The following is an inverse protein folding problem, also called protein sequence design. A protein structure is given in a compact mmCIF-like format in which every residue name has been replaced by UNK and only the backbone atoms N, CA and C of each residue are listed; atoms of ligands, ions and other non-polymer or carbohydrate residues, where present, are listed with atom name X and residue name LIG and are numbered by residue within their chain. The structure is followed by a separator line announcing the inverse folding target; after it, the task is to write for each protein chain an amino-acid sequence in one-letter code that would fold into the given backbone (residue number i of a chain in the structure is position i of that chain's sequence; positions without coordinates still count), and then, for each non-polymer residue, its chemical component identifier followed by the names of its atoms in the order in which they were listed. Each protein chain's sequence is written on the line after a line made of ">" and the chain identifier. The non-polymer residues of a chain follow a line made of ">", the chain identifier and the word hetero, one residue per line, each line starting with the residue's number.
data_IF_384643614390
#
_entry.id   IF_384643614390
#
_cell.length_a   1.000
_cell.length_b   1.000
_cell.length_c   1.000
_cell.angle_alpha   90.00
_cell.angle_beta   90.00
_cell.angle_gamma   90.00
#
_symmetry.space_group_name_H-M   'P 1'
#
loop_
_entity.id
_entity.type
_entity.pdbx_description
1 polymer ?
#
# COMPACT_ATOMS: atom_id res chain seq x y z
N UNK A 1 -51.27 -27.07 -9.85
CA UNK A 1 -50.08 -26.46 -8.89
C UNK A 1 -48.79 -26.47 -9.62
N UNK A 2 -48.69 -25.25 -9.99
CA UNK A 2 -46.81 -24.83 -11.00
C UNK A 2 -46.28 -24.78 -9.85
N UNK A 3 -45.28 -25.75 -9.64
CA UNK A 3 -43.52 -25.42 -9.18
C UNK A 3 -43.01 -24.45 -9.91
N UNK A 4 -42.50 -23.28 -9.39
CA UNK A 4 -41.72 -22.47 -9.64
C UNK A 4 -40.28 -22.96 -9.56
N UNK A 5 -39.34 -23.03 -10.72
CA UNK A 5 -37.96 -23.12 -10.36
C UNK A 5 -38.01 -22.06 -9.56
N UNK A 6 -36.94 -22.16 -8.10
CA UNK A 6 -36.17 -21.41 -7.78
C UNK A 6 -34.25 -21.43 -8.46
N UNK A 7 -34.44 -20.61 -9.20
CA UNK A 7 -33.47 -20.49 -9.35
C UNK A 7 -32.02 -20.13 -8.32
N UNK A 8 -31.77 -20.35 -7.85
CA UNK A 8 -30.60 -20.51 -6.37
C UNK A 8 -29.29 -18.98 -7.69
N UNK A 9 -30.01 -18.25 -6.50
CA UNK A 9 -29.07 -16.71 -7.11
C UNK A 9 -28.17 -17.15 -6.63
N UNK A 10 -26.65 -17.36 -8.04
CA UNK A 10 -25.47 -17.80 -7.55
C UNK A 10 -24.70 -16.15 -7.13
N UNK A 11 -24.65 -16.12 -5.62
CA UNK A 11 -23.83 -15.27 -5.30
C UNK A 11 -22.53 -14.96 -5.73
N UNK A 12 -22.70 -13.81 -6.30
CA UNK A 12 -21.18 -13.16 -7.26
C UNK A 12 -20.13 -12.65 -6.02
N UNK A 13 -18.97 -13.63 -6.39
CA UNK A 13 -17.92 -13.05 -5.07
C UNK A 13 -17.26 -12.27 -5.48
N UNK A 14 -16.35 -11.23 -4.89
CA UNK A 14 -15.46 -10.54 -5.62
C UNK A 14 -13.95 -10.55 -4.40
N UNK A 15 -13.06 -11.13 -4.86
CA UNK A 15 -11.88 -11.84 -3.90
C UNK A 15 -10.92 -10.31 -4.40
N UNK A 16 -10.79 -9.69 -3.17
CA UNK A 16 -10.18 -8.83 -3.00
C UNK A 16 -8.63 -8.77 -2.17
N UNK A 17 -7.69 -8.15 -2.85
CA UNK A 17 -6.20 -8.01 -1.99
C UNK A 17 -5.79 -7.26 -1.43
N UNK A 18 -5.89 -7.85 0.00
CA UNK A 18 -5.01 -6.49 0.16
C UNK A 18 -3.47 -7.00 1.60
N UNK A 19 -3.00 -6.18 1.08
CA UNK A 19 -1.46 -6.20 2.04
C UNK A 19 -1.36 -5.56 3.14
N UNK A 20 -1.40 -6.59 4.01
CA UNK A 20 -1.68 -5.83 5.77
C UNK A 20 -0.12 -5.12 5.92
N UNK A 21 0.76 -5.50 5.74
CA UNK A 21 2.08 -4.59 5.93
C UNK A 21 1.88 -3.50 5.37
N UNK A 22 0.99 -2.70 4.49
CA UNK A 22 0.79 -1.07 4.26
C UNK A 22 -0.08 -0.56 5.02
N UNK A 23 -0.09 -0.64 5.87
CA UNK A 23 -0.63 0.31 7.23
C UNK A 23 -1.12 1.38 6.75
N UNK A 24 -0.54 2.24 5.97
CA UNK A 24 -1.45 3.34 4.93
C UNK A 24 -2.67 3.00 4.85
N UNK A 25 -2.85 2.03 4.30
CA UNK A 25 -4.16 1.80 3.98
C UNK A 25 -4.92 0.93 4.05
N UNK A 26 -4.76 -0.21 4.80
CA UNK A 26 -4.80 -1.25 5.22
C UNK A 26 -4.53 -1.82 6.74
N UNK A 27 -5.40 -1.77 7.76
CA UNK A 27 -4.62 -1.91 9.30
C UNK A 27 -6.00 -3.08 9.40
N UNK A 28 -6.09 -3.84 10.87
CA UNK A 28 -6.28 -4.50 11.78
C UNK A 28 -7.09 -4.17 12.62
N UNK A 29 -8.11 -4.32 13.51
CA UNK A 29 -9.11 -3.89 14.33
C UNK A 29 -9.97 -5.00 14.61
N UNK A 30 -9.33 -6.01 15.68
CA UNK A 30 -9.77 -7.59 15.90
C UNK A 30 -9.57 -7.96 15.16
N UNK A 31 -10.93 -9.09 14.40
CA UNK A 31 -10.84 -9.34 13.08
C UNK A 31 -11.08 -8.89 11.57
N UNK A 32 -11.39 -7.69 12.23
CA UNK A 32 -12.06 -6.84 11.07
C UNK A 32 -10.63 -5.82 10.13
N UNK A 33 -10.74 -6.00 9.11
CA UNK A 33 -9.58 -5.05 8.07
C UNK A 33 -10.60 -3.73 8.04
N UNK A 34 -9.76 -2.27 8.42
CA UNK A 34 -10.18 -1.14 8.24
C UNK A 34 -8.64 -0.14 7.55
N UNK A 35 -9.32 1.11 7.27
CA UNK A 35 -8.18 1.98 6.54
C UNK A 35 -9.44 2.62 5.14
N UNK A 36 -8.63 3.05 4.58
CA UNK A 36 -9.66 4.05 2.99
C UNK A 36 -9.34 2.55 1.85
N UNK A 37 -8.54 1.64 1.97
CA UNK A 37 -8.66 0.24 1.00
C UNK A 37 -9.99 -0.14 1.43
N UNK A 38 -10.00 -1.18 2.81
CA UNK A 38 -11.44 -1.75 2.80
C UNK A 38 -12.69 -0.93 2.74
N UNK A 39 -13.10 0.38 3.15
CA UNK A 39 -14.14 1.01 3.03
C UNK A 39 -14.00 1.39 1.40
N UNK A 40 -13.13 1.75 0.30
CA UNK A 40 -13.14 1.77 -1.07
C UNK A 40 -13.77 0.20 -1.28
N UNK A 41 -13.55 -0.89 -0.95
CA UNK A 41 -13.28 -2.51 -1.40
C UNK A 41 -14.98 -2.18 -1.44
N UNK A 42 -15.53 -2.27 0.01
CA UNK A 42 -17.24 -2.03 0.40
C UNK A 42 -18.07 -1.55 -0.43
N UNK A 43 -17.11 -0.25 -1.20
CA UNK A 43 -18.54 0.76 -1.96
C UNK A 43 -18.19 -0.18 -3.42
N UNK A 44 -17.39 -0.66 -4.40
CA UNK A 44 -17.44 -1.33 -5.01
C UNK A 44 -18.06 -2.11 -5.10
N UNK A 45 -18.04 -2.91 -4.16
CA UNK A 45 -19.17 -4.21 -3.89
C UNK A 45 -20.38 -4.01 -4.13
N UNK A 46 -20.47 -3.03 -3.26
CA UNK A 46 -21.67 -2.38 -3.29
C UNK A 46 -22.01 -1.50 -4.38
N UNK A 47 -21.73 -0.99 -5.28
CA UNK A 47 -21.87 -0.69 -7.04
C UNK A 47 -21.89 -2.04 -7.80
N UNK A 48 -21.15 -3.02 -7.76
CA UNK A 48 -21.01 -4.18 -8.29
C UNK A 48 -22.38 -4.99 -8.40
N UNK A 49 -23.01 -4.96 -7.05
CA UNK A 49 -23.58 -5.80 -6.26
C UNK A 49 -22.93 -7.21 -6.10
N UNK A 50 -21.72 -7.00 -5.66
CA UNK A 50 -20.72 -8.35 -5.26
C UNK A 50 -20.48 -8.66 -3.72
N UNK A 51 -20.62 -9.72 -3.53
CA UNK A 51 -20.31 -10.03 -1.87
C UNK A 51 -18.60 -10.04 -2.30
N UNK A 52 -18.00 -8.84 -1.18
CA UNK A 52 -16.58 -9.04 -0.88
C UNK A 52 -16.37 -10.22 0.11
N UNK A 53 -15.14 -10.49 -0.70
CA UNK A 53 -14.07 -11.79 0.00
C UNK A 53 -13.08 -11.14 0.39
N UNK A 54 -12.14 -11.05 1.39
CA UNK A 54 -10.43 -10.38 1.48
C UNK A 54 -9.96 -11.81 1.05
N UNK A 55 -8.61 -11.57 0.57
CA UNK A 55 -7.78 -12.76 -0.09
C UNK A 55 -6.64 -11.54 1.13
N UNK A 56 -5.88 -12.03 2.01
CA UNK A 56 -4.54 -11.20 2.82
C UNK A 56 -3.50 -11.75 2.01
N UNK A 57 -2.14 -10.60 2.27
CA UNK A 57 -1.15 -11.36 1.70
C UNK A 57 -0.47 -9.94 2.54
N UNK A 58 1.12 -10.39 3.16
CA UNK A 58 1.71 -10.03 4.13
C UNK A 58 3.05 -9.12 3.49
N UNK A 59 3.02 -9.33 2.53
CA UNK A 59 3.79 -8.04 1.49
C UNK A 59 3.20 -7.88 -0.02
N UNK A 60 3.78 -6.93 -0.74
CA UNK A 60 3.32 -6.20 -1.94
C UNK A 60 3.78 -7.13 -2.82
N UNK A 61 5.16 -8.17 -2.74
CA UNK A 61 5.63 -8.54 -3.95
C UNK A 61 4.76 -9.87 -4.56
N UNK A 62 3.98 -10.94 -3.27
CA UNK A 62 3.06 -11.48 -3.02
C UNK A 62 1.60 -11.07 -3.87
N UNK A 63 1.15 -10.39 -3.50
CA UNK A 63 0.12 -9.16 -3.69
C UNK A 63 0.03 -9.24 -5.10
N UNK A 64 1.29 -8.66 -6.03
CA UNK A 64 1.27 -8.64 -7.36
C UNK A 64 1.74 -9.82 -8.16
N UNK A 65 1.97 -11.14 -7.45
CA UNK A 65 1.87 -12.43 -7.68
C UNK A 65 0.95 -13.33 -8.26
N UNK A 66 -0.17 -12.86 -6.77
CA UNK A 66 -1.05 -13.35 -7.13
C UNK A 66 -2.51 -13.23 -8.09
N UNK A 67 -1.78 -11.87 -8.82
CA UNK A 67 -3.11 -11.26 -9.97
C UNK A 67 -3.14 -12.70 -10.88
N UNK A 68 -4.38 -12.42 -11.35
CA UNK A 68 -5.02 -13.47 -11.82
C UNK A 68 -5.20 -15.29 -11.39
N UNK A 69 -4.99 -15.40 -10.47
CA UNK A 69 -5.29 -17.07 -9.91
C UNK A 69 -5.63 -16.04 -8.35
N UNK A 70 -5.21 -15.69 -7.21
CA UNK A 70 -5.58 -15.77 -6.31
C UNK A 70 -6.68 -14.47 -5.70
N UNK A 71 -6.92 -13.36 -6.74
CA UNK A 71 -7.59 -11.75 -6.77
C UNK A 71 -8.09 -11.51 -7.88
N UNK A 72 -9.50 -10.65 -7.51
CA UNK A 72 -10.15 -10.43 -8.67
C UNK A 72 -9.52 -8.88 -8.36
N UNK A 73 -9.59 -7.72 -7.94
CA UNK A 73 -9.55 -6.41 -7.28
C UNK A 73 -8.17 -6.69 -6.61
N UNK A 74 -7.31 -5.79 -6.32
CA UNK A 74 -6.21 -5.86 -4.95
C UNK A 74 -5.95 -3.89 -5.01
N UNK A 75 -5.62 -3.75 -3.67
CA UNK A 75 -5.36 -2.38 -3.17
C UNK A 75 -3.96 -2.24 -3.49
N UNK A 76 -2.95 -1.20 -3.92
CA UNK A 76 -1.84 -1.49 -4.25
C UNK A 76 -1.36 -0.21 -5.10
N UNK A 77 -0.16 0.42 -4.70
CA UNK A 77 0.80 1.55 -5.73
C UNK A 77 0.52 1.42 -6.81
N UNK A 78 0.32 2.49 -7.44
CA UNK A 78 0.98 2.36 -9.08
C UNK A 78 2.32 2.20 -9.61
N UNK A 79 2.25 1.14 -10.40
CA UNK A 79 3.50 0.61 -10.81
C UNK A 79 3.72 0.29 -12.31
N UNK A 80 3.95 1.47 -13.40
CA UNK A 80 3.77 1.32 -14.53
C UNK A 80 4.85 -0.46 -15.28
N UNK A 81 5.70 -0.80 -13.99
CA UNK A 81 6.00 -2.14 -14.34
C UNK A 81 5.05 -3.26 -14.29
N UNK A 82 3.87 -3.03 -14.08
CA UNK A 82 2.82 -3.83 -13.46
C UNK A 82 1.40 -4.05 -14.77
N UNK A 83 2.01 -3.45 -15.76
CA UNK A 83 0.84 -2.55 -16.37
C UNK A 83 0.39 -3.24 -18.12
N UNK A 84 1.34 -5.10 -17.43
CA UNK A 84 1.21 -5.99 -18.21
C UNK A 84 0.40 -6.95 -17.82
N UNK A 85 -0.18 -7.27 -16.51
CA UNK A 85 -1.21 -7.89 -15.52
C UNK A 85 -1.68 -7.33 -14.96
N UNK A 86 -1.52 -6.19 -14.59
CA UNK A 86 -2.69 -5.17 -13.89
C UNK A 86 -3.27 -3.97 -14.45
N UNK A 87 -4.28 -4.02 -14.72
CA UNK A 87 -5.05 -2.88 -14.65
C UNK A 87 -5.12 -1.73 -13.61
N UNK A 88 -5.28 -0.68 -13.55
CA UNK A 88 -5.24 0.09 -12.94
C UNK A 88 -6.51 1.22 -13.05
N UNK A 89 -7.34 1.75 -11.57
CA UNK A 89 -8.19 2.56 -11.83
C UNK A 89 -7.57 4.12 -11.42
N UNK A 90 -8.10 5.03 -11.87
CA UNK A 90 -7.81 6.15 -11.21
C UNK A 90 -7.28 6.35 -9.56
N UNK A 91 -6.01 6.86 -9.09
CA UNK A 91 -5.81 6.72 -8.06
C UNK A 91 -6.43 7.32 -7.03
N UNK A 92 -6.68 6.40 -5.98
CA UNK A 92 -7.63 7.26 -4.60
C UNK A 92 -7.14 7.23 -3.50
N UNK A 93 -5.97 7.34 -3.50
CA UNK A 93 -4.83 7.99 -2.37
C UNK A 93 -3.54 8.15 -2.63
N UNK A 94 -3.25 9.28 -2.10
CA UNK A 94 -1.45 9.96 -2.20
C UNK A 94 -1.16 9.57 -1.09
N UNK A 95 0.35 8.64 -0.72
CA UNK A 95 1.04 8.42 0.10
C UNK A 95 2.60 8.69 0.04
N UNK A 96 2.58 9.48 1.04
CA UNK A 96 4.59 10.35 0.82
C UNK A 96 5.54 9.42 1.73
N UNK A 97 6.63 9.17 1.11
CA UNK A 97 7.38 8.40 1.81
C UNK A 97 8.46 9.45 1.92
N UNK A 98 8.83 9.37 3.23
CA UNK A 98 9.87 10.35 4.09
C UNK A 98 10.85 9.42 4.67
N UNK A 99 11.66 9.99 6.15
CA UNK A 99 12.52 9.70 7.22
C UNK A 99 12.37 9.72 8.08
N UNK A 100 12.18 8.63 8.97
CA UNK A 100 12.27 9.09 10.42
C UNK A 100 14.12 9.19 11.13
N UNK A 101 14.43 10.18 11.19
CA UNK A 101 15.72 10.60 11.49
C UNK A 101 16.11 10.42 13.20
N UNK A 102 17.36 9.97 14.09
CA UNK A 102 17.59 10.10 15.09
C UNK A 102 17.90 11.66 15.15
N UNK A 103 17.63 12.29 16.66
CA UNK A 103 18.22 13.51 16.96
C UNK A 103 19.37 13.74 16.35
N UNK A 104 20.72 13.05 16.21
CA UNK A 104 21.77 12.66 16.10
C UNK A 104 22.05 13.31 14.76
N UNK A 105 21.18 12.97 13.61
CA UNK A 105 21.06 13.20 12.05
C UNK A 105 21.15 14.78 12.14
N UNK A 106 22.50 16.02 11.27
CA UNK A 106 22.14 16.87 11.19
C UNK A 106 21.54 17.35 9.79
N UNK A 107 21.18 16.56 9.29
CA UNK A 107 20.59 16.90 7.96
C UNK A 107 19.35 17.46 8.06
N UNK A 108 18.26 18.07 7.64
CA UNK A 108 16.82 18.52 7.46
C UNK A 108 15.70 17.98 6.73
N UNK A 109 16.36 17.50 5.63
CA UNK A 109 15.84 17.53 3.79
C UNK A 109 16.19 16.05 3.49
N UNK A 110 15.10 15.54 2.89
CA UNK A 110 15.74 14.13 1.84
C UNK A 110 16.44 14.20 1.01
N UNK A 111 16.52 15.07 0.37
CA UNK A 111 17.36 15.57 -0.49
C UNK A 111 18.94 15.15 0.51
N UNK A 112 19.38 15.82 1.55
CA UNK A 112 20.54 16.03 1.97
C UNK A 112 20.86 14.69 2.94
N UNK A 113 20.32 13.78 3.48
CA UNK A 113 19.89 12.70 3.62
C UNK A 113 20.39 11.49 1.97
N UNK A 114 19.76 11.70 1.38
CA UNK A 114 20.18 10.96 0.16
C UNK A 114 21.11 11.13 -0.74
N UNK A 115 21.69 12.51 -0.57
CA UNK A 115 23.00 12.56 -0.35
C UNK A 115 24.49 12.30 0.39
N UNK A 116 23.85 12.68 1.61
CA UNK A 116 24.79 12.51 2.39
C UNK A 116 25.58 11.04 2.74
N UNK A 117 25.60 9.85 1.88
CA UNK A 117 25.64 8.12 2.12
C UNK A 117 25.62 8.04 3.55
N UNK A 118 25.00 8.36 4.10
CA UNK A 118 24.02 7.72 5.12
C UNK A 118 23.60 6.60 5.21
N UNK A 119 23.74 5.78 6.46
CA UNK A 119 23.29 4.41 6.10
C UNK A 119 21.28 4.49 6.44
N UNK A 120 20.96 3.93 5.36
CA UNK A 120 19.41 4.43 5.21
C UNK A 120 18.77 2.80 5.70
N UNK A 121 18.16 2.43 6.60
CA UNK A 121 17.35 1.06 6.60
C UNK A 121 15.84 1.37 5.66
N UNK A 122 15.53 -0.16 4.98
CA UNK A 122 14.52 0.24 4.34
C UNK A 122 13.89 -1.44 3.89
N UNK A 123 12.53 -0.89 3.66
CA UNK A 123 11.79 -2.55 3.55
C UNK A 123 12.05 -2.88 2.08
N UNK A 124 12.20 -4.14 2.13
CA UNK A 124 12.76 -4.81 0.38
C UNK A 124 10.78 -5.10 -0.23
N UNK A 125 10.75 -4.64 -1.89
CA UNK A 125 9.75 -4.59 -2.45
C UNK A 125 8.76 -3.50 -1.99
N UNK A 126 9.26 -2.54 -1.05
CA UNK A 126 8.04 -1.64 -0.82
C UNK A 126 7.96 -0.67 -1.72
N UNK A 127 7.51 -0.33 -2.22
CA UNK A 127 7.08 0.57 -3.53
C UNK A 127 8.43 2.06 -3.19
N UNK A 128 8.57 2.64 -2.23
CA UNK A 128 9.66 3.82 -1.71
C UNK A 128 11.07 2.86 -1.44
N UNK A 129 11.43 1.62 -1.29
CA UNK A 129 13.06 0.86 -1.51
C UNK A 129 13.24 1.17 -3.18
N UNK A 130 12.13 0.97 -3.97
CA UNK A 130 13.10 0.45 -5.08
C UNK A 130 13.37 2.07 -5.37
N UNK A 131 12.70 3.14 -5.69
CA UNK A 131 13.28 4.71 -5.24
C UNK A 131 14.32 4.78 -4.97
N UNK A 132 14.31 4.39 -3.67
CA UNK A 132 15.66 4.27 -2.73
C UNK A 132 17.19 3.90 -3.48
N UNK A 133 16.85 2.70 -4.25
CA UNK A 133 18.03 2.22 -4.66
C UNK A 133 18.32 2.91 -5.94
N UNK A 134 17.57 3.58 -6.71
CA UNK A 134 17.89 4.17 -8.01
C UNK A 134 18.67 5.45 -7.61
N UNK A 135 18.48 6.03 -6.09
CA UNK A 135 18.89 7.58 -5.85
C UNK A 135 20.20 7.87 -5.04
N UNK A 136 20.02 6.57 -4.24
CA UNK A 136 21.21 6.60 -3.13
C UNK A 136 22.70 5.96 -3.71
N UNK A 137 23.35 6.12 -2.99
CA UNK A 137 25.03 5.73 -3.25
C UNK A 137 24.98 4.08 -2.80
N UNK A 138 25.21 3.05 -3.64
CA UNK A 138 25.50 1.81 -3.27
C UNK A 138 25.78 1.41 -1.83
N UNK A 139 25.01 0.66 -1.64
CA UNK A 139 25.23 0.18 -0.14
C UNK A 139 25.29 1.06 0.74
N UNK A 140 24.45 1.97 0.55
CA UNK A 140 23.61 3.29 1.66
C UNK A 140 22.89 2.33 2.09
N UNK A 141 21.77 1.56 1.92
CA UNK A 141 20.13 0.95 1.34
C UNK A 141 20.82 -0.41 2.43
N UNK A 142 19.81 0.00 3.42
CA UNK A 142 20.17 -1.81 4.38
C UNK A 142 19.14 -2.01 4.69
N UNK A 143 18.60 -3.14 3.84
CA UNK A 143 17.02 -3.85 3.47
C UNK A 143 16.65 -4.65 4.52
N UNK A 144 15.36 -4.67 4.97
CA UNK A 144 14.82 -5.51 5.76
C UNK A 144 13.95 -6.38 5.20
N UNK A 145 13.52 -7.80 5.36
CA UNK A 145 12.27 -7.77 4.95
C UNK A 145 10.77 -7.45 4.53
N UNK A 146 10.85 -6.34 5.74
CA UNK A 146 8.96 -5.88 6.49
C UNK A 146 9.29 -4.49 7.01
N UNK A 147 8.47 -3.62 6.35
CA UNK A 147 8.94 -2.30 7.62
C UNK A 147 8.76 -2.43 9.01
N UNK A 148 8.21 -3.84 9.64
CA UNK A 148 8.02 -4.19 11.34
C UNK A 148 9.51 -4.08 11.61
N UNK A 149 10.55 -5.57 10.42
CA UNK A 149 11.69 -5.27 11.35
C UNK A 149 12.69 -4.73 10.61
N UNK A 150 12.44 -3.48 9.42
CA UNK A 150 13.02 -2.11 9.55
C UNK A 150 13.25 -1.19 10.85
N UNK A 151 11.71 -1.00 11.03
CA UNK A 151 11.49 -0.29 12.59
C UNK A 151 12.50 -0.92 14.09
N UNK A 152 12.15 -2.47 13.83
CA UNK A 152 13.15 -2.63 14.38
C UNK A 152 14.55 -3.16 14.58
N UNK A 153 15.22 -3.17 13.24
CA UNK A 153 16.68 -2.45 13.42
C UNK A 153 17.09 -1.14 13.75
N UNK A 154 16.10 -0.31 13.18
CA UNK A 154 16.34 1.03 13.65
C UNK A 154 16.15 1.38 15.37
N UNK A 155 15.58 0.91 15.93
CA UNK A 155 15.25 0.58 17.55
C UNK A 155 16.66 0.07 17.96
N UNK A 156 17.58 -0.84 17.43
CA UNK A 156 18.29 -1.78 18.03
C UNK A 156 19.77 -0.40 17.43
N UNK A 157 19.44 0.59 16.46
CA UNK A 157 20.70 1.41 16.55
C UNK A 157 21.20 0.75 15.13
N UNK A 158 20.97 0.21 14.44
CA UNK A 158 21.91 -0.39 13.05
C UNK A 158 22.01 0.75 11.90
N UNK A 159 21.19 1.83 12.07
CA UNK A 159 21.37 2.82 11.24
C UNK A 159 20.73 4.26 12.33
N UNK A 160 20.94 5.14 12.03
CA UNK A 160 20.05 6.70 12.30
C UNK A 160 18.86 7.65 11.42
N UNK A 161 18.77 6.64 10.30
CA UNK A 161 17.83 6.66 9.67
C UNK A 161 16.94 5.89 8.77
N UNK A 162 15.53 5.77 9.08
CA UNK A 162 14.75 5.04 8.51
C UNK A 162 14.01 5.58 7.36
N UNK A 163 13.52 4.61 6.56
CA UNK A 163 12.40 4.98 5.28
C UNK A 163 11.60 4.19 5.56
N UNK A 164 9.79 5.12 4.89
CA UNK A 164 9.10 4.20 5.43
C UNK A 164 8.17 5.55 4.76
N UNK A 165 6.53 5.30 5.00
CA UNK A 165 5.48 5.66 5.04
C UNK A 165 5.33 6.62 5.81
N UNK A 166 5.28 7.91 5.76
CA UNK A 166 4.88 9.19 6.99
C UNK A 166 3.94 9.41 8.13
N UNK A 167 2.67 8.79 7.76
CA UNK A 167 1.78 8.05 8.22
C UNK A 167 2.05 7.09 9.62
N UNK A 168 2.86 6.39 8.80
CA UNK A 168 3.41 5.35 9.54
C UNK A 168 4.62 5.13 10.21
N UNK A 169 5.85 6.05 9.85
CA UNK A 169 6.68 7.05 10.68
C UNK A 169 6.65 7.75 11.42
N UNK A 170 5.43 8.67 11.86
CA UNK A 170 4.61 9.34 12.26
C UNK A 170 4.17 8.61 14.03
N UNK A 171 3.36 7.53 13.94
CA UNK A 171 3.04 6.74 14.90
C UNK A 171 3.91 5.86 15.43
N UNK A 172 5.34 5.72 14.58
CA UNK A 172 5.94 4.92 15.58
C UNK A 172 7.23 5.30 15.67
N UNK A 173 7.31 7.23 15.61
CA UNK A 173 8.09 7.96 16.03
C UNK A 173 8.94 7.23 17.85
N UNK A 174 10.28 7.66 17.94
CA UNK A 174 10.53 7.83 19.64
C UNK A 174 10.62 8.97 19.79
N UNK A 175 11.01 9.25 21.32
CA UNK A 175 11.00 10.65 22.06
C UNK A 175 12.17 11.06 21.17
N UNK A 176 13.28 10.59 21.06
CA UNK A 176 14.89 10.66 20.44
C UNK A 176 14.47 11.24 18.70
N UNK A 177 13.50 11.27 17.73
CA UNK A 177 13.36 10.98 17.02
C UNK A 177 12.53 12.29 16.05
N UNK A 178 13.17 12.14 14.84
CA UNK A 178 11.67 13.41 14.21
C UNK A 178 11.38 12.91 12.87
N UNK A 179 10.50 13.07 12.16
CA UNK A 179 10.15 12.78 10.73
C UNK A 179 10.25 14.06 10.08
N UNK A 180 11.06 14.05 8.73
CA UNK A 180 11.24 15.27 8.16
C UNK A 180 10.14 15.78 7.52
N UNK A 181 9.99 17.16 7.30
CA UNK A 181 8.70 17.50 6.62
C UNK A 181 8.43 17.26 5.48
N UNK A 182 9.95 17.02 4.33
CA UNK A 182 9.81 16.85 2.99
C UNK A 182 9.47 15.56 2.68
N UNK A 183 9.10 15.01 1.31
CA UNK A 183 9.06 13.64 1.48
C UNK A 183 10.03 13.09 -0.02
N UNK A 184 10.61 12.46 0.12
CA UNK A 184 11.82 12.15 -1.22
C UNK A 184 10.88 10.85 -2.45
N UNK A 185 9.78 10.73 -1.79
CA UNK A 185 8.99 10.05 -2.99
C UNK A 185 7.34 10.33 -2.78
N UNK A 186 6.42 10.56 -3.90
CA UNK A 186 5.05 10.60 -3.55
C UNK A 186 4.30 8.85 -4.57
N UNK A 187 3.17 8.34 -3.95
CA UNK A 187 3.17 7.20 -4.20
C UNK A 187 1.71 7.20 -4.03
N UNK A 188 1.28 7.32 -5.71
CA UNK A 188 -0.25 6.67 -5.84
C UNK A 188 -0.94 5.35 -5.72
N UNK A 189 -1.81 5.37 -4.78
CA UNK A 189 -2.56 3.98 -4.71
C UNK A 189 -3.55 4.06 -5.37
N UNK A 190 -3.82 3.26 -5.95
CA UNK A 190 -5.49 2.21 -6.90
C UNK A 190 -5.83 1.44 -6.23
N UNK A 191 -6.68 0.90 -7.19
CA UNK A 191 -7.38 -0.53 -7.54
C UNK A 191 -6.78 -0.83 -8.61
N UNK A 192 -6.20 -2.26 -8.15
CA UNK A 192 -5.37 -2.71 -9.47
C UNK A 192 -6.61 -3.98 -9.78
N UNK A 193 -6.54 -4.32 -11.09
CA UNK A 193 -7.68 -5.04 -11.67
C UNK A 193 -7.19 -6.13 -12.58
N UNK A 194 -7.46 -7.69 -12.04
CA UNK A 194 -6.77 -8.46 -12.69
C UNK A 194 -7.02 -8.77 -13.88
N UNK A 195 -7.27 -9.68 -14.97
CA UNK A 195 -7.06 -9.77 -16.31
C UNK A 195 -8.41 -9.76 -16.33
N UNK A 196 -9.33 -10.92 -15.48
CA UNK A 196 -10.38 -11.61 -15.51
C UNK A 196 -11.50 -10.28 -14.80
N UNK A 197 -11.16 -9.57 -14.11
CA UNK A 197 -12.15 -8.33 -13.36
C UNK A 197 -12.06 -6.67 -14.38
N UNK A 198 -11.38 -6.58 -15.71
CA UNK A 198 -11.11 -5.41 -16.41
C UNK A 198 -12.38 -4.82 -16.49
N UNK A 199 -13.15 -5.64 -17.02
CA UNK A 199 -14.70 -5.39 -17.16
C UNK A 199 -15.74 -4.78 -15.48
N UNK A 200 -15.03 -4.30 -14.77
CA UNK A 200 -15.28 -3.82 -13.90
C UNK A 200 -14.47 -2.45 -13.17
N UNK A 201 -13.76 -1.96 -14.42
CA UNK A 201 -13.43 -0.72 -14.18
C UNK A 201 -14.15 0.47 -14.12
N UNK A 202 -15.25 0.62 -14.78
CA UNK A 202 -16.53 1.73 -14.81
C UNK A 202 -16.67 1.98 -13.82
N UNK A 203 -16.95 0.55 -12.86
CA UNK A 203 -17.73 0.54 -11.37
C UNK A 203 -16.58 0.85 -10.36
N UNK A 204 -15.73 0.55 -10.44
CA UNK A 204 -13.93 1.00 -9.75
C UNK A 204 -13.76 2.32 -9.48
N UNK A 205 -13.92 2.90 -10.63
CA UNK A 205 -13.57 4.47 -11.11
C UNK A 205 -14.86 5.14 -10.68
N UNK A 206 -15.83 4.64 -10.59
CA UNK A 206 -17.18 5.48 -10.14
C UNK A 206 -16.89 5.35 -8.53
N UNK A 207 -16.83 4.31 -7.75
CA UNK A 207 -16.70 4.46 -6.48
C UNK A 207 -15.13 5.00 -6.15
N UNK A 208 -14.14 5.08 -6.50
CA UNK A 208 -13.05 5.93 -6.47
C UNK A 208 -13.25 7.48 -6.45
N UNK A 209 -14.33 7.94 -7.55
CA UNK A 209 -14.76 9.32 -7.28
C UNK A 209 -15.49 9.48 -6.08
N UNK A 210 -16.60 8.95 -6.32
CA UNK A 210 -17.31 8.73 -5.02
C UNK A 210 -16.18 9.42 -3.68
N UNK A 211 -15.41 7.78 -3.60
CA UNK A 211 -14.73 8.11 -2.36
C UNK A 211 -14.03 9.20 -1.96
N UNK A 212 -13.51 9.96 -3.08
CA UNK A 212 -12.72 11.18 -3.08
C UNK A 212 -13.84 12.46 -2.88
N UNK A 213 -14.58 12.02 -3.16
CA UNK A 213 -15.89 13.32 -2.99
C UNK A 213 -16.35 13.26 -1.03
N UNK A 214 -16.08 11.97 -0.55
CA UNK A 214 -16.57 11.67 1.18
C UNK A 214 -15.34 11.93 1.87
N UNK A 215 -14.16 12.04 1.22
CA UNK A 215 -12.97 12.40 2.20
C UNK A 215 -12.68 13.52 2.16
N UNK A 216 -12.61 14.53 1.62
CA UNK A 216 -12.74 16.42 1.46
C UNK A 216 -14.05 17.02 2.73
#
# INVERSE_FOLDING_TARGET
>A
MGRYPMTALSVKVLRVGFNTNNRAIVDRSGDRLVGPAPRLAEEICKLAGLILRPVIFENARRLVEGAASEWDIAFLAVDPSRSDRIEFSAPYLEIEATFLCRSTVTERSCADIIASGQKILSATGASYDNRLSKVTNPGSVISARSPAEALAYFRDGRADVLAGIRSTLERDALPDTAVLSDAFSTISQAVGLSSQARHLLPQVNQAVANFLQTAR
#
